data_IF_309124848940
#
_entry.id   IF_309124848940
#
_cell.length_a   1.000
_cell.length_b   1.000
_cell.length_c   1.000
_cell.angle_alpha   90.00
_cell.angle_beta   90.00
_cell.angle_gamma   90.00
#
_symmetry.space_group_name_H-M   'P 1'
#
loop_
_entity.id
_entity.type
_entity.pdbx_description
1 polymer ?
#
# COMPACT_ATOMS: atom_id res chain seq x y z
N UNK A 1 -22.67 -3.36 -5.22
CA UNK A 1 -22.09 -2.50 -5.06
C UNK A 1 -20.55 -3.03 -5.18
N UNK A 2 -20.35 -3.70 -6.09
CA UNK A 2 -18.91 -4.31 -6.44
C UNK A 2 -18.75 -3.91 -7.73
N UNK A 3 -17.88 -2.70 -7.85
CA UNK A 3 -17.68 -2.41 -9.26
C UNK A 3 -15.98 -1.40 -9.46
N UNK A 4 -15.38 -1.31 -7.80
CA UNK A 4 -14.07 -0.59 -7.42
C UNK A 4 -13.09 -1.75 -7.49
N UNK A 5 -12.90 -2.87 -6.93
CA UNK A 5 -12.20 -3.65 -6.25
C UNK A 5 -11.45 -4.25 -7.69
N UNK A 6 -12.05 -4.97 -8.70
CA UNK A 6 -10.49 -4.86 -9.69
C UNK A 6 -10.32 -4.36 -10.38
N UNK A 7 -10.56 -3.19 -10.31
CA UNK A 7 -9.92 -2.04 -11.15
C UNK A 7 -8.76 -1.03 -10.40
N UNK A 8 -8.91 -1.41 -9.41
CA UNK A 8 -8.06 -0.82 -8.25
C UNK A 8 -6.51 -1.89 -7.99
N UNK A 9 -7.04 -3.11 -7.57
CA UNK A 9 -5.93 -4.21 -7.39
C UNK A 9 -5.04 -4.48 -8.22
N UNK A 10 -5.31 -4.24 -9.88
CA UNK A 10 -4.50 -5.32 -10.85
C UNK A 10 -4.09 -4.39 -12.07
N UNK A 11 -4.97 -3.12 -12.93
CA UNK A 11 -4.53 -2.89 -13.67
C UNK A 11 -4.01 -1.03 -13.26
N UNK A 12 -4.20 -0.78 -11.64
CA UNK A 12 -3.45 0.29 -11.41
C UNK A 12 -2.11 0.38 -10.80
N UNK A 13 -2.45 -1.09 -10.32
CA UNK A 13 -0.18 -1.71 -9.71
C UNK A 13 0.88 -1.68 -10.89
N UNK A 14 0.29 -2.24 -12.09
CA UNK A 14 1.00 -2.45 -13.33
C UNK A 14 1.49 -0.78 -13.87
N UNK A 15 0.20 0.05 -13.83
CA UNK A 15 0.70 1.51 -14.14
C UNK A 15 1.09 2.01 -13.89
N UNK A 16 1.37 1.88 -12.13
CA UNK A 16 1.61 3.24 -11.11
C UNK A 16 3.64 2.30 -11.55
N UNK A 17 3.69 1.00 -11.63
CA UNK A 17 5.32 0.30 -11.68
C UNK A 17 5.55 1.22 -13.06
N UNK A 18 5.28 0.90 -14.33
CA UNK A 18 5.29 1.68 -15.58
C UNK A 18 5.96 2.75 -15.58
N UNK A 19 5.08 3.52 -14.32
CA UNK A 19 5.70 5.10 -14.46
C UNK A 19 6.57 5.69 -13.28
N UNK A 20 7.09 4.18 -12.69
CA UNK A 20 8.16 4.45 -11.93
C UNK A 20 7.51 5.57 -10.75
N UNK A 21 6.51 5.46 -10.08
CA UNK A 21 6.21 5.64 -8.78
C UNK A 21 6.84 4.69 -7.49
N UNK A 22 7.59 5.48 -7.12
CA UNK A 22 8.30 4.76 -5.58
C UNK A 22 7.92 4.23 -4.76
N UNK A 23 6.77 4.55 -4.21
CA UNK A 23 6.24 3.83 -3.25
C UNK A 23 4.42 3.83 -3.25
N UNK A 24 3.63 3.12 -3.13
CA UNK A 24 2.26 2.94 -2.99
C UNK A 24 1.44 1.89 -2.43
N UNK A 25 0.35 2.61 -1.43
CA UNK A 25 -0.20 1.62 -0.51
C UNK A 25 -1.48 1.19 -0.81
N UNK A 26 -2.04 -0.11 -0.74
CA UNK A 26 -3.47 -0.08 -0.79
C UNK A 26 -3.93 -0.67 0.58
N UNK A 27 -4.68 0.04 0.79
CA UNK A 27 -5.31 -0.05 2.25
C UNK A 27 -6.43 -0.97 2.09
N UNK A 28 -6.99 -2.15 2.97
CA UNK A 28 -7.87 -3.20 3.33
C UNK A 28 -8.54 -3.41 4.55
N UNK A 29 -9.62 -2.19 4.25
CA UNK A 29 -10.36 -2.32 5.39
C UNK A 29 -11.92 -2.39 5.02
N UNK A 30 -13.18 -3.07 5.67
CA UNK A 30 -13.06 -4.06 6.94
C UNK A 30 -12.70 -5.18 6.65
N UNK A 31 -12.56 -5.89 5.24
CA UNK A 31 -12.52 -7.49 5.50
C UNK A 31 -10.63 -7.78 5.78
N UNK A 32 -10.37 -7.76 5.69
CA UNK A 32 -8.55 -7.84 6.24
C UNK A 32 -7.96 -7.22 7.17
N UNK A 33 -8.23 -5.69 6.94
CA UNK A 33 -7.66 -4.67 8.24
C UNK A 33 -6.06 -4.89 8.46
N UNK A 34 -5.47 -4.66 6.91
CA UNK A 34 -4.39 -4.53 6.49
C UNK A 34 -3.73 -3.42 5.62
N UNK A 35 -2.62 -2.37 5.49
CA UNK A 35 -1.74 -2.13 4.99
C UNK A 35 -1.00 -2.59 3.90
N UNK A 36 -0.96 -2.34 2.99
CA UNK A 36 -0.12 -3.19 2.16
C UNK A 36 1.29 -2.16 1.17
N UNK A 37 2.22 -1.99 1.39
CA UNK A 37 2.99 -1.06 1.14
C UNK A 37 3.56 -1.46 0.13
N UNK A 38 3.71 -1.04 -1.27
CA UNK A 38 4.58 -1.41 -2.37
C UNK A 38 5.60 -0.46 -2.47
N UNK A 39 6.68 -1.03 -2.67
CA UNK A 39 8.13 -0.07 -2.58
C UNK A 39 9.16 -0.69 -4.17
N UNK A 40 8.77 0.41 -5.13
CA UNK A 40 9.88 0.05 -6.29
C UNK A 40 10.91 -0.41 -5.89
N UNK A 41 11.44 -1.46 -6.42
CA UNK A 41 13.09 -1.59 -6.46
C UNK A 41 13.45 -2.46 -7.65
N UNK A 42 14.49 -2.11 -8.50
CA UNK A 42 14.51 -2.09 -9.82
C UNK A 42 13.67 -2.36 -10.90
N UNK A 43 12.65 -1.55 -10.85
CA UNK A 43 11.78 -1.67 -11.95
C UNK A 43 10.38 -2.77 -11.41
N UNK A 44 10.66 -3.39 -10.57
CA UNK A 44 9.35 -3.90 -9.71
C UNK A 44 8.62 -3.30 -8.61
N UNK A 45 7.32 -3.92 -8.01
CA UNK A 45 7.25 -3.62 -6.80
C UNK A 45 7.35 -4.69 -5.97
N UNK A 46 8.02 -4.53 -4.89
CA UNK A 46 8.44 -5.80 -3.63
C UNK A 46 6.94 -5.05 -3.02
N UNK A 47 5.99 -6.32 -2.04
CA UNK A 47 5.50 -5.90 -1.47
C UNK A 47 5.44 -6.31 0.37
N UNK A 48 5.09 -5.26 1.00
CA UNK A 48 5.03 -5.71 2.55
C UNK A 48 3.93 -5.21 3.19
N UNK A 49 3.08 -6.28 3.92
CA UNK A 49 1.99 -6.36 4.85
C UNK A 49 2.13 -5.85 6.03
N UNK A 50 0.94 -4.80 6.47
CA UNK A 50 1.12 -4.38 7.62
C UNK A 50 0.01 -4.66 8.80
N UNK A 51 0.03 -5.13 9.89
CA UNK A 51 -1.52 -4.85 10.53
C UNK A 51 -1.00 -4.09 12.22
N UNK A 52 -2.42 -4.13 12.41
CA UNK A 52 -2.36 -3.34 14.15
C UNK A 52 -1.17 -2.48 14.56
N UNK A 53 -0.66 -2.72 15.32
CA UNK A 53 0.37 -1.40 15.90
C UNK A 53 1.93 -1.29 15.18
N UNK A 54 1.99 -2.41 13.96
CA UNK A 54 3.13 -2.44 13.14
C UNK A 54 3.46 -0.99 12.42
N UNK A 55 4.23 -0.37 12.22
CA UNK A 55 4.34 0.91 11.54
C UNK A 55 4.94 0.27 10.21
N UNK A 56 4.42 1.11 9.64
CA UNK A 56 4.93 1.38 8.10
C UNK A 56 5.53 2.01 8.41
N UNK A 57 6.31 1.64 7.14
CA UNK A 57 7.86 2.38 6.57
C UNK A 57 7.80 2.58 5.17
N UNK A 58 8.26 4.17 5.43
CA UNK A 58 7.82 4.56 3.95
C UNK A 58 9.10 5.01 3.32
N UNK A 59 9.53 4.87 1.93
CA UNK A 59 11.09 5.02 1.38
C UNK A 59 11.10 6.62 1.00
N UNK A 60 9.54 7.10 0.46
CA UNK A 60 9.66 8.24 0.18
C UNK A 60 9.26 9.46 1.33
N UNK A 61 9.01 9.29 2.91
CA UNK A 61 8.97 10.01 3.65
C UNK A 61 9.47 8.85 5.10
N UNK A 62 10.73 8.65 5.35
CA UNK A 62 11.39 8.01 6.51
C UNK A 62 11.12 8.52 7.86
N UNK A 63 10.90 9.75 7.77
CA UNK A 63 10.64 10.09 9.29
C UNK A 63 8.84 10.11 9.49
N UNK A 64 8.12 9.51 8.58
CA UNK A 64 6.63 9.42 9.17
C UNK A 64 6.72 7.97 9.56
N UNK A 65 6.25 8.29 10.98
CA UNK A 65 6.08 7.17 12.19
C UNK A 65 4.04 7.09 12.39
N UNK A 66 4.11 6.17 11.35
CA UNK A 66 2.40 5.74 11.52
C UNK A 66 2.05 4.43 11.86
N UNK A 67 0.99 3.58 12.34
CA UNK A 67 0.64 2.07 12.53
C UNK A 67 -0.20 1.83 11.53
N UNK A 68 -0.39 0.57 11.45
CA UNK A 68 -1.65 0.32 10.09
C UNK A 68 -2.74 0.47 10.64
N UNK A 69 -2.53 0.37 12.07
CA UNK A 69 -3.90 0.41 12.93
C UNK A 69 -4.58 1.65 12.59
N UNK A 70 -3.36 2.43 12.65
CA UNK A 70 -4.11 4.46 12.91
C UNK A 70 -4.82 4.59 11.18
N UNK A 71 -3.63 4.00 9.93
CA UNK A 71 -4.47 4.08 9.28
C UNK A 71 -5.77 3.68 8.75
N UNK A 72 -5.77 2.48 9.18
CA UNK A 72 -7.13 1.81 8.99
C UNK A 72 -8.33 2.03 10.01
N UNK A 73 -8.07 3.21 10.85
CA UNK A 73 -8.98 3.76 11.74
C UNK A 73 -9.53 5.46 11.14
N UNK A 74 -9.18 5.39 10.02
CA UNK A 74 -9.75 6.84 9.61
C UNK A 74 -11.36 6.59 8.99
#
# INVERSE_FOLDING_TARGET
MIANYRRDYEWKRQQYQDWGIPEYWIIEHPHRAQVTVLTLVNNIYQEKNHTGQQLLKSVVFPDLTITAQTVLNT
#
